data_IF_778989645633
#
_entry.id   IF_778989645633
#
_cell.length_a   1.000
_cell.length_b   1.000
_cell.length_c   1.000
_cell.angle_alpha   90.00
_cell.angle_beta   90.00
_cell.angle_gamma   90.00
#
_symmetry.space_group_name_H-M   'P 1'
#
loop_
_entity.id
_entity.type
_entity.pdbx_description
1 polymer ?
#
# COMPACT_ATOMS: atom_id res chain seq x y z
N UNK A 1 -28.20 6.35 9.67
CA UNK A 1 -28.13 4.72 10.72
C UNK A 1 -26.56 4.34 10.21
N UNK A 2 -25.78 4.23 11.36
CA UNK A 2 -25.21 3.48 10.92
C UNK A 2 -25.02 1.99 11.15
N UNK A 3 -25.24 0.96 10.35
CA UNK A 3 -25.15 -0.50 10.31
C UNK A 3 -24.14 -0.57 11.55
N UNK A 4 -24.95 -1.08 12.37
CA UNK A 4 -23.42 -1.97 13.53
C UNK A 4 -23.15 -3.44 12.47
N UNK A 5 -21.73 -3.66 12.33
CA UNK A 5 -21.40 -4.57 11.75
C UNK A 5 -21.57 -5.79 12.51
N UNK A 6 -22.61 -6.65 11.37
CA UNK A 6 -22.48 -7.79 12.29
C UNK A 6 -21.72 -8.80 13.05
N UNK A 7 -21.62 -9.45 14.19
CA UNK A 7 -20.55 -10.39 14.68
C UNK A 7 -20.16 -10.97 13.54
N UNK A 8 -19.05 -11.31 13.66
CA UNK A 8 -18.09 -12.28 12.00
C UNK A 8 -18.87 -13.64 12.69
N UNK A 9 -18.82 -14.52 11.54
CA UNK A 9 -19.39 -15.85 11.43
C UNK A 9 -18.09 -16.84 12.31
N UNK A 10 -18.73 -18.00 12.61
CA UNK A 10 -17.11 -19.07 12.44
C UNK A 10 -16.84 -19.01 11.50
N UNK A 11 -15.35 -19.08 11.85
CA UNK A 11 -14.29 -19.25 10.71
C UNK A 11 -14.66 -21.33 10.56
N UNK A 12 -14.34 -21.32 8.85
CA UNK A 12 -14.43 -22.79 8.54
C UNK A 12 -13.21 -23.56 9.45
N UNK A 13 -13.43 -24.87 9.71
CA UNK A 13 -12.27 -25.57 9.92
C UNK A 13 -11.21 -25.66 8.48
N UNK A 14 -10.13 -25.92 8.81
CA UNK A 14 -9.01 -26.13 7.63
C UNK A 14 -9.44 -27.24 7.39
N UNK A 15 -8.75 -27.34 5.47
CA UNK A 15 -9.04 -28.60 5.02
C UNK A 15 -8.43 -29.73 5.61
N UNK A 16 -7.24 -29.50 6.12
CA UNK A 16 -6.49 -30.38 7.02
C UNK A 16 -6.57 -30.52 8.44
N UNK A 17 -6.14 -31.32 9.47
CA UNK A 17 -6.01 -31.09 10.84
C UNK A 17 -5.26 -29.96 10.89
N UNK A 18 -4.43 -29.48 10.43
CA UNK A 18 -3.60 -28.24 10.47
C UNK A 18 -2.59 -27.59 9.50
N UNK A 19 -3.25 -26.48 9.10
CA UNK A 19 -2.56 -25.70 8.13
C UNK A 19 -1.37 -25.29 8.22
N UNK A 20 -0.25 -25.54 6.62
CA UNK A 20 0.84 -25.38 6.86
C UNK A 20 1.01 -23.61 6.98
N UNK A 21 0.19 -23.47 6.58
CA UNK A 21 0.47 -21.45 6.48
C UNK A 21 -0.74 -21.01 7.03
N UNK A 22 -0.64 -20.21 7.98
CA UNK A 22 -1.91 -19.05 7.85
C UNK A 22 -1.68 -17.69 7.14
N UNK A 23 -2.20 -17.24 6.39
CA UNK A 23 -1.63 -15.53 6.07
C UNK A 23 -2.87 -14.76 6.26
N UNK A 24 -1.91 -14.06 6.85
CA UNK A 24 -3.18 -12.57 7.47
C UNK A 24 -2.75 -11.22 7.18
N UNK A 25 -3.78 -10.78 5.76
CA UNK A 25 -3.47 -9.37 5.43
C UNK A 25 -5.22 -8.58 5.52
N UNK A 26 -4.53 -7.43 5.95
CA UNK A 26 -6.18 -6.73 6.38
C UNK A 26 -6.59 -5.73 5.43
N UNK A 27 -6.25 -5.11 4.42
CA UNK A 27 -6.56 -4.38 3.59
C UNK A 27 -6.21 -4.76 2.09
N UNK A 28 -6.62 -4.29 1.38
CA UNK A 28 -6.53 -4.63 -0.60
C UNK A 28 -5.53 -4.48 -0.37
N UNK A 29 -4.53 -3.68 -0.49
CA UNK A 29 -2.77 -3.91 -1.25
C UNK A 29 -2.29 -4.90 -0.72
N UNK A 30 -2.77 -5.43 1.03
CA UNK A 30 -2.15 -6.36 1.90
C UNK A 30 -2.43 -8.07 0.87
N UNK A 31 -3.83 -7.66 0.52
CA UNK A 31 -4.68 -8.85 -0.01
C UNK A 31 -3.74 -9.04 -1.00
N UNK A 32 -3.59 -7.94 -1.55
CA UNK A 32 -3.12 -8.36 -4.03
C UNK A 32 -1.66 -8.65 -3.42
N UNK A 33 -0.68 -8.02 -2.60
CA UNK A 33 0.11 -8.84 -2.54
C UNK A 33 0.91 -9.91 -1.56
N UNK A 34 -0.23 -10.33 -0.89
CA UNK A 34 -0.52 -11.70 -0.47
C UNK A 34 -0.17 -12.85 -1.00
N UNK A 35 -1.91 -12.34 -1.92
CA UNK A 35 -2.27 -13.29 -3.17
C UNK A 35 -0.90 -13.78 -4.21
N UNK A 36 -0.11 -12.88 -4.63
CA UNK A 36 0.89 -12.83 -5.36
C UNK A 36 2.02 -13.84 -4.65
N UNK A 37 2.46 -13.51 -3.50
CA UNK A 37 3.40 -14.64 -2.80
C UNK A 37 2.88 -16.18 -2.46
N UNK A 38 1.29 -15.95 -2.25
CA UNK A 38 0.67 -17.40 -2.23
C UNK A 38 1.11 -18.13 -3.82
N UNK A 39 0.61 -17.66 -4.77
CA UNK A 39 0.70 -18.00 -5.90
C UNK A 39 2.00 -18.70 -6.29
N UNK A 40 3.16 -18.09 -6.15
CA UNK A 40 4.48 -18.29 -6.59
C UNK A 40 4.75 -19.52 -4.99
N UNK A 41 4.52 -18.97 -4.13
CA UNK A 41 4.93 -20.14 -3.39
C UNK A 41 4.01 -21.50 -3.79
N UNK A 42 2.91 -21.68 -4.09
CA UNK A 42 2.07 -23.09 -4.46
C UNK A 42 2.02 -23.27 -5.98
N UNK A 43 2.62 -22.39 -6.55
CA UNK A 43 3.67 -23.26 -7.75
C UNK A 43 4.92 -23.60 -7.71
N UNK A 44 5.70 -23.54 -6.57
CA UNK A 44 7.04 -24.18 -6.12
C UNK A 44 6.68 -25.27 -5.32
N UNK A 45 5.64 -25.23 -4.56
CA UNK A 45 5.26 -26.02 -3.75
C UNK A 45 3.68 -26.66 -3.07
N UNK A 46 3.19 -27.42 -4.67
CA UNK A 46 1.59 -27.16 -4.57
C UNK A 46 1.01 -28.36 -3.23
N UNK A 47 1.89 -28.88 -2.85
CA UNK A 47 1.46 -29.92 -1.66
C UNK A 47 0.51 -29.08 -0.33
N UNK A 48 1.28 -27.76 0.04
CA UNK A 48 1.04 -26.77 0.56
C UNK A 48 -0.11 -26.68 1.40
N UNK A 49 -0.68 -26.59 2.78
CA UNK A 49 -2.30 -26.17 2.95
C UNK A 49 -2.27 -24.63 3.40
N UNK A 50 -2.47 -24.12 2.65
CA UNK A 50 -2.60 -22.72 3.17
C UNK A 50 -3.88 -22.12 3.11
N UNK A 51 -4.46 -21.34 5.05
CA UNK A 51 -5.58 -20.70 4.80
C UNK A 51 -4.94 -19.28 5.26
N UNK A 52 -5.87 -18.56 4.89
CA UNK A 52 -5.89 -17.00 5.19
C UNK A 52 -6.93 -16.18 5.64
N UNK A 53 -7.01 -14.97 6.42
CA UNK A 53 -7.33 -14.00 7.02
C UNK A 53 -7.03 -13.11 5.61
N UNK A 54 -7.35 -12.68 4.93
CA UNK A 54 -7.31 -11.73 4.02
C UNK A 54 -8.39 -11.25 2.63
N UNK A 55 -8.70 -11.17 1.30
CA UNK A 55 -9.80 -10.96 0.32
C UNK A 55 -9.31 -12.13 -0.70
N UNK A 56 -10.49 -11.83 -1.84
CA UNK A 56 -10.89 -12.37 -3.17
C UNK A 56 -9.45 -12.52 -3.55
N UNK A 57 -8.50 -12.09 -3.59
CA UNK A 57 -7.09 -12.22 -4.05
C UNK A 57 -6.39 -13.46 -3.76
N UNK A 58 -6.40 -13.18 -2.25
CA UNK A 58 -5.54 -14.69 -1.68
C UNK A 58 -6.35 -15.49 -1.94
N UNK A 59 -7.93 -15.71 -1.98
CA UNK A 59 -9.04 -16.43 -1.98
C UNK A 59 -8.41 -17.55 -3.69
N UNK A 60 -8.09 -16.13 -4.63
CA UNK A 60 -8.37 -16.68 -5.79
C UNK A 60 -7.07 -17.18 -5.89
N UNK A 61 -5.98 -16.89 -5.54
CA UNK A 61 -4.49 -17.34 -5.52
C UNK A 61 -4.22 -19.03 -4.83
N UNK A 62 -5.58 -19.57 -4.18
CA UNK A 62 -5.97 -21.38 -3.96
C UNK A 62 -5.37 -20.69 -2.18
N UNK A 63 -5.66 -19.89 -1.57
CA UNK A 63 -6.03 -20.29 0.17
C UNK A 63 -7.10 -20.19 0.32
N UNK A 64 -7.46 -20.94 1.53
CA UNK A 64 -8.61 -21.58 1.69
C UNK A 64 -9.33 -20.02 2.68
N UNK A 65 -10.05 -19.07 2.53
CA UNK A 65 -10.42 -17.94 2.94
C UNK A 65 -11.04 -18.05 4.04
N UNK A 66 -11.10 -17.81 5.05
CA UNK A 66 -11.53 -18.05 6.62
C UNK A 66 -12.54 -16.79 6.77
N UNK A 67 -11.77 -15.70 6.16
CA UNK A 67 -12.74 -13.92 6.38
C UNK A 67 -11.77 -13.42 6.13
N UNK A 68 -13.01 -12.30 5.13
CA UNK A 68 -12.72 -11.17 4.51
C UNK A 68 -12.83 -10.31 4.88
N UNK A 69 -11.07 -9.62 5.79
CA UNK A 69 -10.88 -8.76 6.09
C UNK A 69 -10.87 -7.43 5.13
N UNK A 70 -10.74 -7.78 3.94
CA UNK A 70 -10.69 -6.48 3.18
C UNK A 70 -11.75 -5.83 3.30
N UNK A 71 -13.62 -6.23 3.11
CA UNK A 71 -14.67 -5.81 3.65
C UNK A 71 -14.61 -4.62 4.80
N UNK A 72 -13.98 -5.21 5.93
CA UNK A 72 -13.72 -4.33 6.84
C UNK A 72 -12.92 -3.00 6.99
N UNK A 73 -12.01 -3.20 6.08
CA UNK A 73 -10.69 -2.27 5.83
C UNK A 73 -11.26 -0.43 5.00
N UNK A 74 -12.59 -0.46 4.75
CA UNK A 74 -12.91 0.13 4.19
C UNK A 74 -13.40 1.42 5.35
N UNK A 75 -13.69 0.76 7.13
CA UNK A 75 -14.11 1.29 7.45
C UNK A 75 -12.70 2.26 8.66
N UNK A 76 -12.84 4.04 7.91
CA UNK A 76 -11.37 4.79 8.53
C UNK A 76 -11.61 4.44 10.02
N UNK A 77 -10.18 4.73 10.61
CA UNK A 77 -10.05 5.07 12.00
C UNK A 77 -10.69 5.39 12.97
N UNK A 78 -11.81 6.87 12.51
CA UNK A 78 -12.73 7.22 13.75
C UNK A 78 -14.14 6.28 13.70
N UNK A 79 -13.71 5.55 12.64
CA UNK A 79 -15.14 4.19 12.67
C UNK A 79 -14.64 3.08 13.51
N UNK A 80 -13.44 2.97 13.41
CA UNK A 80 -12.97 1.70 14.27
C UNK A 80 -13.44 1.72 15.56
N UNK A 81 -13.44 3.01 16.35
CA UNK A 81 -14.15 3.12 17.81
C UNK A 81 -15.51 2.75 17.61
N UNK A 82 -16.35 2.73 17.08
CA UNK A 82 -17.84 2.57 16.93
C UNK A 82 -17.87 1.31 16.67
N UNK A 83 -16.57 0.78 16.11
CA UNK A 83 -16.99 -1.04 15.85
C UNK A 83 -16.20 -1.55 16.71
N UNK A 84 -15.71 -1.21 17.37
CA UNK A 84 -14.51 -1.90 18.64
C UNK A 84 -15.05 -3.23 19.10
N UNK A 85 -16.26 -3.50 19.37
CA UNK A 85 -16.87 -5.04 19.48
C UNK A 85 -16.92 -5.78 18.97
N UNK A 86 -16.75 -5.41 17.57
CA UNK A 86 -16.94 -6.66 15.68
C UNK A 86 -15.24 -7.07 15.99
N UNK A 87 -14.35 -5.99 15.57
CA UNK A 87 -12.66 -5.88 15.98
C UNK A 87 -12.32 -7.07 17.07
N UNK A 88 -12.96 -6.64 18.16
CA UNK A 88 -12.25 -7.37 19.53
C UNK A 88 -12.80 -8.64 19.26
N UNK A 89 -14.37 -9.30 18.64
CA UNK A 89 -15.00 -10.27 18.07
C UNK A 89 -13.90 -11.12 17.37
N UNK A 90 -13.67 -10.21 15.82
CA UNK A 90 -12.62 -11.24 14.89
C UNK A 90 -11.15 -11.65 15.42
N UNK A 91 -10.65 -10.71 16.42
CA UNK A 91 -9.62 -11.00 16.62
C UNK A 91 -9.47 -11.94 18.15
N UNK A 92 -10.82 -12.60 18.84
CA UNK A 92 -10.47 -13.70 19.55
C UNK A 92 -10.65 -14.95 18.90
N UNK A 93 -11.67 -14.82 17.84
CA UNK A 93 -12.19 -15.87 16.95
C UNK A 93 -10.99 -16.35 16.19
N UNK A 94 -10.02 -15.26 15.54
CA UNK A 94 -8.74 -15.52 15.33
C UNK A 94 -7.45 -16.57 15.97
N UNK A 95 -7.79 -15.76 17.12
CA UNK A 95 -6.43 -16.72 18.55
C UNK A 95 -7.28 -18.34 18.56
N UNK A 96 -8.86 -17.92 18.82
CA UNK A 96 -9.60 -19.43 19.43
C UNK A 96 -9.58 -20.70 17.89
N UNK A 97 -9.40 -20.08 16.68
CA UNK A 97 -8.90 -20.54 15.57
C UNK A 97 -7.27 -21.17 15.45
N UNK A 98 -6.24 -20.40 15.41
CA UNK A 98 -5.12 -20.67 15.70
C UNK A 98 -4.35 -21.40 17.03
N UNK A 99 -5.55 -20.96 18.23
CA UNK A 99 -4.85 -22.29 19.57
C UNK A 99 -5.56 -23.66 19.00
N UNK A 100 -6.93 -23.78 18.49
CA UNK A 100 -7.63 -25.01 18.05
C UNK A 100 -7.14 -25.78 17.01
N UNK A 101 -6.16 -25.20 16.01
CA UNK A 101 -5.38 -25.54 14.89
C UNK A 101 -4.39 -25.42 14.38
N UNK A 102 -3.31 -25.23 15.26
CA UNK A 102 -2.15 -24.85 15.40
C UNK A 102 -1.43 -24.89 13.80
N UNK A 103 -1.67 -23.70 13.34
CA UNK A 103 -0.66 -23.83 11.81
C UNK A 103 0.37 -23.83 12.41
N UNK A 104 1.15 -24.57 11.24
CA UNK A 104 2.51 -24.46 11.61
C UNK A 104 3.55 -23.20 11.46
N UNK A 105 2.90 -22.10 10.29
CA UNK A 105 3.46 -21.07 10.03
C UNK A 105 2.14 -20.17 10.00
N UNK A 106 2.49 -19.03 10.50
CA UNK A 106 1.63 -17.61 10.76
C UNK A 106 2.47 -16.74 9.64
N UNK A 107 1.86 -16.15 8.51
CA UNK A 107 2.71 -14.95 7.92
C UNK A 107 2.09 -13.72 7.80
N UNK A 108 2.32 -12.70 8.29
CA UNK A 108 1.50 -11.63 8.65
C UNK A 108 2.02 -10.49 7.34
N UNK A 109 0.71 -9.84 6.82
CA UNK A 109 1.45 -8.74 5.60
C UNK A 109 0.32 -7.20 5.98
N UNK A 110 1.27 -6.43 5.75
CA UNK A 110 0.99 -5.43 6.28
C UNK A 110 -0.12 -4.72 7.48
N UNK A 111 -1.15 -4.36 7.70
CA UNK A 111 -1.71 -4.48 8.50
C UNK A 111 -1.30 -4.33 10.55
N UNK A 112 -0.71 -3.16 10.46
CA UNK A 112 0.79 -3.57 11.87
C UNK A 112 -0.15 -3.50 13.24
N UNK A 113 -1.53 -2.74 13.29
CA UNK A 113 -2.14 -2.52 14.16
C UNK A 113 -2.99 -3.97 14.91
N UNK A 114 -3.55 -4.75 14.00
CA UNK A 114 -4.06 -6.45 14.10
C UNK A 114 -2.91 -7.17 14.33
N UNK A 115 -2.26 -7.38 13.29
CA UNK A 115 -1.14 -8.49 13.13
C UNK A 115 0.18 -8.14 14.18
N UNK A 116 0.46 -7.05 14.58
CA UNK A 116 1.74 -7.08 15.85
C UNK A 116 0.73 -7.00 17.07
N UNK A 117 -0.16 -7.20 17.45
CA UNK A 117 -1.28 -7.55 18.87
C UNK A 117 -1.49 -8.84 18.52
N UNK A 118 -1.75 -9.12 17.42
CA UNK A 118 -1.90 -10.67 17.24
C UNK A 118 -0.51 -11.58 17.77
N UNK A 119 0.51 -11.27 17.33
CA UNK A 119 1.76 -11.74 17.16
C UNK A 119 2.38 -11.69 18.74
N UNK A 120 1.91 -10.91 19.62
CA UNK A 120 1.47 -10.33 21.24
C UNK A 120 0.95 -11.54 21.53
N UNK A 121 -0.70 -11.60 21.60
CA UNK A 121 -1.19 -12.69 22.44
C UNK A 121 -0.86 -14.07 21.96
N UNK A 122 -0.04 -14.31 20.79
CA UNK A 122 0.48 -15.28 20.17
C UNK A 122 1.73 -16.45 21.42
N UNK A 123 2.25 -14.77 21.22
CA UNK A 123 3.58 -14.85 22.26
C UNK A 123 3.26 -15.04 23.83
N UNK A 124 2.26 -14.28 24.14
CA UNK A 124 1.81 -14.38 25.96
C UNK A 124 0.98 -16.04 26.23
N UNK A 125 0.71 -16.08 25.32
CA UNK A 125 -0.17 -17.97 25.12
C UNK A 125 0.60 -19.24 24.63
N UNK A 126 1.99 -18.45 24.99
CA UNK A 126 3.32 -19.61 24.60
C UNK A 126 3.05 -20.12 23.40
N UNK A 127 1.98 -20.04 22.21
CA UNK A 127 2.12 -20.56 20.85
C UNK A 127 3.16 -20.44 20.22
N UNK A 128 3.72 -19.36 19.81
CA UNK A 128 4.91 -18.92 18.88
C UNK A 128 6.01 -19.27 19.40
N UNK A 129 6.71 -19.56 18.61
CA UNK A 129 8.25 -19.58 18.76
C UNK A 129 8.78 -19.19 20.13
N UNK A 130 8.82 -17.28 19.70
CA UNK A 130 9.25 -16.58 20.45
C UNK A 130 8.75 -16.60 21.79
N UNK A 131 7.61 -17.08 22.23
CA UNK A 131 6.64 -17.02 23.34
C UNK A 131 7.25 -19.14 23.70
N UNK A 132 7.82 -19.97 23.68
CA UNK A 132 8.37 -20.99 23.62
C UNK A 132 7.27 -21.99 23.08
N UNK A 133 6.00 -21.91 22.12
CA UNK A 133 5.74 -22.77 21.86
C UNK A 133 6.07 -23.17 20.20
N UNK A 134 5.22 -23.59 18.89
CA UNK A 134 5.97 -24.27 18.16
C UNK A 134 5.29 -23.29 16.70
N UNK A 135 4.46 -22.40 16.73
CA UNK A 135 4.20 -21.91 15.78
C UNK A 135 5.59 -20.53 15.19
N UNK A 136 5.81 -20.71 13.68
CA UNK A 136 6.95 -19.61 13.43
C UNK A 136 5.75 -18.76 12.89
N UNK A 137 6.41 -17.49 13.29
CA UNK A 137 5.99 -16.23 12.89
C UNK A 137 6.71 -14.89 12.13
N UNK A 138 6.52 -15.22 10.71
CA UNK A 138 7.22 -14.00 9.58
C UNK A 138 6.24 -12.87 9.39
N UNK A 139 6.83 -11.91 8.56
CA UNK A 139 6.44 -10.77 8.65
C UNK A 139 6.78 -10.19 7.17
N UNK A 140 5.87 -10.33 6.14
CA UNK A 140 5.81 -9.55 4.92
C UNK A 140 5.43 -8.47 4.66
N UNK A 141 6.24 -7.68 4.38
CA UNK A 141 5.87 -5.87 3.99
C UNK A 141 5.15 -5.52 5.58
N UNK A 142 6.30 -5.02 6.33
CA UNK A 142 6.72 -4.66 7.24
C UNK A 142 5.80 -3.06 7.61
N UNK A 143 5.48 -2.56 8.90
CA UNK A 143 5.11 -0.92 9.18
C UNK A 143 6.46 -0.02 8.14
N UNK A 144 6.12 0.94 7.92
CA UNK A 144 6.89 1.33 7.42
C UNK A 144 7.79 2.37 8.39
N UNK A 145 8.39 2.38 9.31
CA UNK A 145 9.46 2.31 10.85
C UNK A 145 10.39 3.40 10.27
N UNK A 146 11.14 3.43 8.97
CA UNK A 146 11.89 4.45 8.88
C UNK A 146 11.21 5.45 8.56
N UNK A 147 9.84 6.17 7.96
CA UNK A 147 8.80 6.96 8.35
C UNK A 147 8.69 7.79 9.87
N UNK A 148 7.85 6.89 10.66
CA UNK A 148 7.69 7.01 11.85
C UNK A 148 7.80 5.98 12.33
N UNK A 149 7.46 5.93 14.34
CA UNK A 149 7.47 4.79 15.42
C UNK A 149 8.75 4.08 15.29
N UNK A 150 10.02 4.22 15.18
CA UNK A 150 11.10 3.53 14.73
C UNK A 150 11.16 2.68 15.84
N UNK A 151 11.17 2.59 17.16
CA UNK A 151 10.53 2.10 18.05
C UNK A 151 10.25 0.72 18.28
N UNK A 152 9.26 0.58 17.19
CA UNK A 152 8.43 -0.33 16.93
C UNK A 152 8.98 -1.78 16.48
N UNK A 153 10.47 -1.62 16.00
CA UNK A 153 11.73 -2.86 15.57
C UNK A 153 12.31 -3.36 16.97
N UNK A 154 12.28 -2.86 17.91
CA UNK A 154 12.31 -3.55 19.00
C UNK A 154 11.47 -4.39 19.71
N UNK A 155 10.14 -4.25 19.29
CA UNK A 155 8.86 -5.12 19.59
C UNK A 155 8.38 -6.06 18.46
N UNK A 156 9.17 -5.51 17.80
CA UNK A 156 8.98 -6.62 16.75
C UNK A 156 9.81 -8.12 16.66
N UNK A 157 11.19 -7.84 16.60
CA UNK A 157 12.23 -8.36 17.29
C UNK A 157 12.01 -9.53 18.12
N UNK A 158 10.81 -8.78 19.25
CA UNK A 158 10.73 -9.64 20.33
C UNK A 158 9.15 -10.53 20.19
N UNK A 159 8.95 -10.36 18.58
CA UNK A 159 7.84 -11.12 18.49
C UNK A 159 7.44 -12.12 17.33
N UNK A 160 8.95 -11.66 16.40
CA UNK A 160 8.77 -12.03 14.52
C UNK A 160 10.34 -12.96 14.82
N UNK A 161 10.59 -14.14 14.09
CA UNK A 161 10.85 -14.81 13.50
C UNK A 161 11.51 -14.48 12.50
N UNK A 162 11.39 -13.82 11.60
CA UNK A 162 11.85 -13.41 10.27
C UNK A 162 10.69 -12.11 9.73
N UNK A 163 10.83 -11.17 9.38
CA UNK A 163 10.70 -10.29 8.39
C UNK A 163 11.73 -9.78 6.97
N UNK A 164 10.18 -10.20 6.03
CA UNK A 164 10.73 -9.76 4.34
C UNK A 164 10.27 -8.54 4.36
N UNK A 165 11.26 -7.68 3.85
CA UNK A 165 11.00 -5.91 3.72
C UNK A 165 11.03 -6.00 2.06
N UNK A 166 10.13 -4.80 1.79
CA UNK A 166 10.31 -4.78 -0.23
C UNK A 166 11.28 -3.28 -0.30
N UNK A 167 11.57 -2.16 0.43
CA UNK A 167 12.52 -1.85 0.41
C UNK A 167 14.30 -1.75 0.69
N UNK A 168 14.89 -2.02 -0.09
CA UNK A 168 16.25 -2.48 0.39
C UNK A 168 17.04 -1.62 1.60
N UNK A 169 16.68 -0.34 1.70
CA UNK A 169 17.06 0.39 2.96
C UNK A 169 16.33 -0.30 4.20
N UNK A 170 15.37 -0.72 4.10
CA UNK A 170 14.49 -1.03 5.08
C UNK A 170 15.25 -2.33 6.30
N UNK A 171 16.31 -2.77 5.42
CA UNK A 171 16.95 -3.64 6.39
C UNK A 171 17.53 -2.64 7.12
N UNK A 172 18.83 -1.99 6.83
CA UNK A 172 19.18 -0.83 7.86
C UNK A 172 18.22 -0.59 9.20
N UNK A 173 16.82 -0.61 8.50
CA UNK A 173 16.21 0.48 10.11
C UNK A 173 16.34 -0.46 10.87
N UNK A 174 16.59 -2.40 10.71
CA UNK A 174 17.11 -3.24 11.87
C UNK A 174 17.88 -3.40 12.59
N UNK A 175 19.18 -3.16 11.85
CA UNK A 175 20.75 -3.36 12.51
C UNK A 175 21.25 -3.15 13.80
N UNK A 176 20.28 -2.70 14.83
CA UNK A 176 20.20 -3.17 15.81
C UNK A 176 19.67 -3.85 16.95
N UNK A 177 19.07 -5.08 16.21
CA UNK A 177 17.65 -5.77 16.94
C UNK A 177 18.21 -6.93 16.14
N UNK A 178 17.94 -8.08 17.18
CA UNK A 178 18.12 -9.62 16.16
C UNK A 178 17.07 -10.06 15.76
N UNK A 179 16.27 -9.35 15.47
CA UNK A 179 15.33 -10.04 13.93
C UNK A 179 16.08 -10.37 12.63
N UNK A 180 16.20 -11.38 11.93
CA UNK A 180 16.83 -11.62 10.91
C UNK A 180 15.59 -10.61 9.61
N UNK A 181 16.31 -9.82 9.34
CA UNK A 181 15.39 -9.16 8.16
C UNK A 181 16.13 -9.15 6.32
N UNK A 182 15.36 -9.70 5.52
CA UNK A 182 15.92 -9.76 4.59
C UNK A 182 15.10 -8.87 3.13
N UNK A 183 15.76 -8.65 2.35
CA UNK A 183 15.34 -7.53 1.00
C UNK A 183 14.57 -8.58 0.62
N UNK A 184 13.28 -8.46 -0.08
CA UNK A 184 12.63 -9.75 -1.12
C UNK A 184 12.31 -9.44 -2.45
N UNK A 185 12.68 -7.81 -2.51
CA UNK A 185 12.23 -7.67 -3.76
C UNK A 185 10.50 -6.41 -3.66
N UNK A 186 10.78 -5.91 -4.49
CA UNK A 186 9.22 -5.43 -4.38
C UNK A 186 8.25 -5.62 -5.46
N UNK A 187 6.75 -6.28 -4.53
CA UNK A 187 6.05 -6.97 -6.06
C UNK A 187 5.81 -6.06 -7.05
N UNK A 188 5.80 -4.59 -6.87
CA UNK A 188 6.03 -4.27 -8.63
C UNK A 188 6.95 -4.32 -9.81
N UNK A 189 7.79 -5.26 -9.22
CA UNK A 189 9.17 -5.86 -9.93
C UNK A 189 9.06 -6.62 -10.45
N UNK A 190 7.85 -7.58 -9.53
CA UNK A 190 7.59 -9.09 -10.25
C UNK A 190 7.76 -9.06 -11.70
N UNK A 191 7.61 -10.24 -12.79
CA UNK A 191 8.03 -10.58 -14.22
C UNK A 191 6.30 -10.16 -14.51
N UNK A 192 5.37 -10.96 -13.58
CA UNK A 192 4.19 -11.17 -13.58
C UNK A 192 3.34 -9.60 -13.01
N UNK A 193 3.64 -8.75 -12.48
CA UNK A 193 2.75 -7.71 -12.23
C UNK A 193 2.63 -6.79 -13.24
N UNK A 194 1.74 -6.48 -13.97
CA UNK A 194 1.15 -5.33 -14.95
C UNK A 194 0.82 -3.58 -14.23
N UNK A 195 1.86 -2.81 -14.26
CA UNK A 195 1.89 -1.51 -14.19
C UNK A 195 0.46 -1.16 -14.28
N UNK A 196 -0.85 -0.30 -13.17
CA UNK A 196 -1.92 -0.05 -13.57
C UNK A 196 -1.35 1.59 -14.48
N UNK A 197 -0.45 1.70 -14.52
CA UNK A 197 -0.30 3.00 -15.25
C UNK A 197 1.05 2.75 -16.88
N UNK A 198 1.10 3.49 -17.59
CA UNK A 198 1.73 3.49 -18.96
C UNK A 198 1.82 5.08 -19.09
N UNK A 199 3.62 5.54 -19.65
CA UNK A 199 3.68 6.57 -20.46
C UNK A 199 3.08 6.66 -21.89
N UNK A 200 2.39 7.49 -22.09
CA UNK A 200 2.28 8.18 -24.01
C UNK A 200 2.28 9.90 -23.61
N UNK A 201 2.39 10.02 -24.42
CA UNK A 201 3.03 11.87 -25.02
C UNK A 201 1.45 11.89 -25.16
N UNK A 202 1.06 11.54 -26.00
CA UNK A 202 -0.71 11.72 -26.42
C UNK A 202 -1.33 11.50 -25.20
N UNK A 203 -1.35 10.86 -24.23
CA UNK A 203 -2.37 10.60 -23.22
C UNK A 203 -2.57 12.13 -22.14
N UNK A 204 -3.64 11.70 -21.51
CA UNK A 204 -4.15 12.34 -20.50
C UNK A 204 -3.21 12.73 -19.14
N UNK A 205 -3.37 14.00 -18.90
CA UNK A 205 -3.04 14.27 -17.24
C UNK A 205 -3.53 13.02 -16.60
N UNK A 206 -3.21 12.63 -15.44
CA UNK A 206 -3.72 11.76 -13.87
C UNK A 206 -3.39 13.24 -13.01
N UNK A 207 -4.17 13.35 -12.22
CA UNK A 207 -5.08 13.57 -11.11
C UNK A 207 -5.26 12.59 -10.06
N UNK A 208 -4.13 12.14 -9.62
CA UNK A 208 -4.07 11.22 -8.26
C UNK A 208 -4.36 12.04 -6.72
N UNK A 209 -5.70 12.31 -6.58
CA UNK A 209 -6.24 12.97 -4.85
C UNK A 209 -5.86 12.20 -4.06
N UNK A 210 -5.70 10.46 -4.05
CA UNK A 210 -5.37 9.87 -3.40
C UNK A 210 -6.85 9.08 -3.02
N UNK A 211 -6.81 7.91 -2.01
CA UNK A 211 -8.01 6.97 -2.06
C UNK A 211 -9.06 7.29 -0.59
N UNK A 212 -8.29 8.52 0.23
CA UNK A 212 -9.36 8.65 1.58
C UNK A 212 -9.95 9.73 1.34
N UNK A 213 -11.01 10.66 1.72
CA UNK A 213 -12.20 11.51 1.62
C UNK A 213 -11.40 12.54 2.15
N UNK A 214 -10.71 12.31 3.43
CA UNK A 214 -9.68 13.87 3.53
C UNK A 214 -8.57 14.07 2.82
N UNK A 215 -7.99 12.77 2.53
CA UNK A 215 -7.13 13.56 1.25
C UNK A 215 -7.74 14.10 -0.03
N UNK A 216 -8.99 13.50 -0.49
CA UNK A 216 -9.76 14.35 -1.91
C UNK A 216 -9.94 15.28 -1.56
N UNK A 217 -10.87 15.52 -0.36
CA UNK A 217 -10.97 17.13 0.08
C UNK A 217 -10.39 17.90 -0.11
N UNK A 218 -9.29 17.38 0.19
CA UNK A 218 -7.93 18.95 0.75
C UNK A 218 -7.16 18.95 -1.00
N UNK A 219 -6.64 17.79 -1.51
CA UNK A 219 -5.57 18.19 -2.22
C UNK A 219 -6.68 18.02 -4.01
N UNK A 220 -7.66 17.74 -3.86
CA UNK A 220 -8.02 17.91 -5.48
C UNK A 220 -8.67 18.98 -6.01
N UNK A 221 -9.40 20.00 -4.77
CA UNK A 221 -9.69 21.27 -5.46
C UNK A 221 -8.27 21.57 -5.83
N UNK A 222 -7.20 21.89 -5.25
CA UNK A 222 -5.85 22.36 -5.55
C UNK A 222 -5.31 21.66 -7.38
N UNK A 223 -5.82 20.34 -7.17
CA UNK A 223 -5.40 19.95 -8.80
C UNK A 223 -5.59 20.50 -9.43
N UNK A 224 -7.31 20.50 -9.64
CA UNK A 224 -8.63 21.01 -10.52
C UNK A 224 -7.99 22.74 -10.80
N UNK A 225 -7.46 23.20 -9.83
CA UNK A 225 -7.03 24.73 -10.09
C UNK A 225 -5.63 24.66 -10.59
N UNK A 226 -5.22 23.64 -10.50
CA UNK A 226 -3.62 23.92 -11.04
C UNK A 226 -3.60 23.37 -12.36
N UNK A 227 -4.84 22.47 -12.46
CA UNK A 227 -4.98 21.95 -14.13
C UNK A 227 -5.80 23.23 -14.89
N UNK A 228 -6.54 23.82 -14.45
CA UNK A 228 -7.12 24.62 -14.79
C UNK A 228 -6.11 25.95 -15.63
N UNK A 229 -5.54 26.12 -14.44
CA UNK A 229 -4.48 27.20 -14.59
C UNK A 229 -3.38 26.69 -16.23
N UNK A 230 -3.14 25.61 -16.09
CA UNK A 230 -2.18 24.85 -16.95
C UNK A 230 -3.08 24.75 -18.47
N UNK A 231 -4.82 24.67 -18.18
CA UNK A 231 -5.17 24.11 -19.38
C UNK A 231 -5.02 25.63 -20.37
N UNK A 232 -5.16 27.27 -19.41
CA UNK A 232 -5.21 28.15 -20.07
C UNK A 232 -4.00 28.38 -20.71
N UNK A 233 -3.05 28.03 -20.77
CA UNK A 233 -1.43 27.77 -21.31
C UNK A 233 -1.79 27.07 -23.07
N UNK A 234 -2.13 25.38 -22.55
CA UNK A 234 -1.88 24.63 -23.55
C UNK A 234 -3.76 24.02 -23.31
N UNK A 235 -4.65 24.67 -24.28
CA UNK A 235 -6.09 24.07 -24.01
C UNK A 235 -6.38 23.17 -24.56
N UNK A 236 -5.59 21.96 -25.14
CA UNK A 236 -6.11 21.22 -25.48
C UNK A 236 -6.16 20.25 -24.46
N UNK A 237 -5.15 20.40 -23.37
CA UNK A 237 -5.01 19.19 -22.58
C UNK A 237 -6.57 18.39 -21.50
N UNK A 238 -6.49 17.44 -21.23
CA UNK A 238 -7.35 16.34 -21.06
C UNK A 238 -6.70 15.86 -19.75
N UNK A 239 -7.55 15.85 -18.58
CA UNK A 239 -7.16 14.87 -17.16
C UNK A 239 -8.01 13.87 -17.02
N UNK A 240 -7.40 12.80 -16.35
CA UNK A 240 -8.06 12.02 -15.91
C UNK A 240 -7.89 11.75 -14.26
N UNK A 241 -9.20 11.28 -14.00
CA UNK A 241 -8.77 10.61 -12.37
C UNK A 241 -9.41 9.65 -12.34
N UNK A 242 -8.40 8.96 -11.60
CA UNK A 242 -8.80 7.53 -10.68
C UNK A 242 -9.57 7.64 -9.42
N UNK A 243 -10.50 6.61 -9.29
CA UNK A 243 -11.20 6.60 -7.63
C UNK A 243 -11.15 5.26 -7.42
N UNK A 244 -11.22 4.42 -6.42
CA UNK A 244 -10.91 2.90 -5.90
C UNK A 244 -12.66 2.96 -5.31
N UNK A 245 -13.68 3.60 -5.64
CA UNK A 245 -14.39 3.26 -5.35
C UNK A 245 -15.74 4.56 -5.07
N UNK A 246 -17.00 4.18 -5.32
CA UNK A 246 -18.47 4.68 -5.60
C UNK A 246 -18.26 5.88 -4.30
N UNK A 247 -17.91 6.04 -2.81
CA UNK A 247 -18.30 7.10 -2.11
C UNK A 247 -16.73 8.17 -2.43
N UNK A 248 -15.78 7.73 -3.00
CA UNK A 248 -14.54 8.49 -3.81
C UNK A 248 -15.21 9.09 -4.56
N UNK A 249 -15.69 8.53 -6.01
CA UNK A 249 -16.55 9.41 -7.02
C UNK A 249 -17.49 10.06 -6.77
N UNK A 250 -18.36 10.51 -5.01
CA UNK A 250 -19.14 10.77 -4.77
C UNK A 250 -18.60 12.43 -4.54
N UNK A 251 -17.71 12.08 -4.28
CA UNK A 251 -16.32 13.18 -3.38
C UNK A 251 -15.72 13.87 -4.50
N UNK A 252 -15.32 13.52 -5.45
CA UNK A 252 -14.92 13.81 -6.78
C UNK A 252 -15.54 14.66 -7.82
N UNK A 253 -17.12 14.06 -7.67
CA UNK A 253 -17.91 14.93 -8.70
C UNK A 253 -18.60 15.89 -7.80
N UNK A 254 -18.69 15.93 -6.40
CA UNK A 254 -19.66 16.97 -5.92
C UNK A 254 -18.08 18.15 -6.01
N UNK A 255 -16.53 18.31 -5.86
CA UNK A 255 -15.82 19.24 -5.91
C UNK A 255 -15.23 19.65 -7.39
N UNK A 256 -15.40 18.73 -8.72
CA UNK A 256 -15.53 18.62 -9.95
C UNK A 256 -16.73 19.89 -10.27
N UNK A 257 -17.99 19.61 -9.66
CA UNK A 257 -19.05 20.40 -9.70
C UNK A 257 -19.12 21.78 -9.53
N UNK A 258 -17.90 22.54 -8.28
CA UNK A 258 -17.26 23.46 -7.75
C UNK A 258 -16.38 24.35 -9.65
N UNK A 259 -16.36 23.15 -10.30
CA UNK A 259 -15.15 24.18 -11.51
C UNK A 259 -16.43 23.83 -13.02
N UNK A 260 -17.00 24.38 -13.27
CA UNK A 260 -17.86 23.79 -14.26
C UNK A 260 -17.14 24.11 -15.88
N UNK A 261 -16.52 24.55 -15.79
CA UNK A 261 -15.20 24.82 -17.19
C UNK A 261 -14.33 24.03 -17.06
N UNK A 262 -14.02 22.97 -16.32
CA UNK A 262 -13.41 21.44 -16.03
C UNK A 262 -14.31 20.45 -16.77
N UNK A 263 -15.50 20.59 -16.51
CA UNK A 263 -16.12 19.10 -16.54
C UNK A 263 -15.76 18.83 -17.85
N UNK A 264 -16.02 19.34 -19.14
CA UNK A 264 -15.46 18.65 -20.32
C UNK A 264 -14.09 18.36 -20.72
N UNK A 265 -12.93 18.41 -19.99
CA UNK A 265 -11.84 18.34 -19.80
C UNK A 265 -11.58 17.57 -19.17
N UNK A 266 -12.32 17.05 -17.68
CA UNK A 266 -11.67 15.78 -16.60
C UNK A 266 -12.34 14.67 -16.69
N UNK A 267 -11.96 13.51 -17.02
CA UNK A 267 -12.92 12.34 -16.82
C UNK A 267 -12.61 11.73 -15.81
N UNK A 268 -13.31 11.60 -15.04
CA UNK A 268 -13.41 10.57 -13.65
C UNK A 268 -13.65 8.88 -13.95
N UNK A 269 -12.73 7.99 -13.74
CA UNK A 269 -12.68 6.85 -14.23
C UNK A 269 -12.33 5.77 -12.55
N UNK A 270 -13.17 4.86 -12.98
CA UNK A 270 -12.86 3.75 -11.54
C UNK A 270 -11.36 3.06 -11.89
N UNK A 271 -10.63 2.27 -10.95
CA UNK A 271 -9.58 1.79 -11.07
C UNK A 271 -10.08 0.68 -11.96
N UNK A 272 -9.13 0.18 -12.41
CA UNK A 272 -9.20 -1.00 -13.48
C UNK A 272 -8.09 -2.10 -13.79
N UNK A 273 -8.06 -3.16 -14.03
CA UNK A 273 -6.72 -4.01 -14.62
C UNK A 273 -6.25 -3.40 -15.99
N UNK A 274 -6.56 -2.66 -16.91
CA UNK A 274 -6.11 -1.93 -18.24
C UNK A 274 -5.23 -0.61 -16.95
N UNK A 275 -3.75 -0.60 -17.76
CA UNK A 275 -3.29 0.10 -17.53
C UNK A 275 -3.87 1.69 -17.83
N UNK A 276 -3.68 2.45 -16.95
CA UNK A 276 -4.17 4.25 -17.56
C UNK A 276 -2.84 4.79 -18.06
N UNK A 277 -3.24 5.19 -19.24
CA UNK A 277 -2.40 6.12 -20.14
C UNK A 277 -2.46 7.51 -19.89
N UNK A 278 -1.03 7.99 -19.85
CA UNK A 278 -1.05 9.45 -19.16
C UNK A 278 0.60 9.85 -19.75
N UNK A 279 0.19 11.20 -19.93
CA UNK A 279 1.45 12.20 -20.36
C UNK A 279 2.35 12.51 -19.19
N UNK A 280 1.51 13.13 -18.11
CA UNK A 280 2.23 13.77 -17.09
C UNK A 280 1.09 13.30 -15.83
N UNK A 281 1.23 13.69 -14.38
CA UNK A 281 0.71 13.35 -13.30
C UNK A 281 0.83 14.54 -12.07
N UNK A 282 0.37 15.07 -11.44
CA UNK A 282 -0.14 15.71 -10.06
C UNK A 282 -1.01 14.53 -9.33
N UNK A 283 -0.04 14.43 -8.45
CA UNK A 283 -0.49 13.22 -7.18
C UNK A 283 0.09 13.50 -6.03
N UNK A 284 -1.05 12.88 -5.17
CA UNK A 284 -0.59 12.46 -3.80
C UNK A 284 0.32 11.25 -3.51
N UNK A 285 1.15 11.54 -2.23
CA UNK A 285 2.19 11.08 -1.76
C UNK A 285 1.43 9.35 -1.43
N UNK A 286 1.79 8.40 -1.85
CA UNK A 286 1.48 6.73 -1.40
C UNK A 286 1.85 5.84 -2.70
N UNK A 287 1.74 4.57 -2.49
CA UNK A 287 1.83 3.30 -3.11
C UNK A 287 1.80 3.57 -4.21
N UNK A 288 0.45 4.50 -5.24
CA UNK A 288 0.51 4.42 -6.43
C UNK A 288 1.38 5.44 -7.24
N UNK A 289 2.17 6.31 -6.05
CA UNK A 289 3.32 7.16 -6.47
C UNK A 289 4.28 6.07 -7.17
N UNK A 290 4.75 5.30 -6.10
CA UNK A 290 5.70 4.36 -6.86
C UNK A 290 5.43 3.65 -8.07
N UNK A 291 4.28 3.47 -8.19
CA UNK A 291 3.70 2.60 -9.81
C UNK A 291 3.85 4.01 -10.66
N UNK A 292 3.62 5.14 -10.60
CA UNK A 292 3.50 5.83 -11.70
C UNK A 292 5.44 6.11 -12.16
N UNK A 293 5.77 6.49 -11.09
CA UNK A 293 7.46 6.55 -11.10
C UNK A 293 8.16 5.22 -11.65
N UNK A 294 7.72 4.35 -11.70
CA UNK A 294 7.93 2.56 -12.33
C UNK A 294 7.49 2.70 -13.50
N UNK A 295 6.45 3.30 -13.96
CA UNK A 295 5.98 3.44 -15.37
C UNK A 295 6.59 4.75 -16.01
N UNK A 296 7.24 5.24 -15.26
CA UNK A 296 8.22 6.78 -16.04
C UNK A 296 7.40 7.89 -16.28
N UNK A 297 6.31 8.10 -15.51
CA UNK A 297 5.27 8.88 -16.11
C UNK A 297 6.22 10.12 -15.37
N UNK A 298 6.33 11.54 -16.02
CA UNK A 298 6.90 12.73 -15.41
C UNK A 298 5.79 13.64 -14.65
N UNK A 299 6.02 14.26 -13.56
CA UNK A 299 5.27 15.22 -13.11
C UNK A 299 5.78 15.03 -11.43
N UNK A 300 4.77 15.89 -10.62
CA UNK A 300 4.60 16.08 -9.21
C UNK A 300 4.29 15.36 -8.07
N UNK A 301 4.62 15.37 -6.78
CA UNK A 301 3.80 14.93 -5.47
C UNK A 301 3.34 16.18 -5.00
N UNK A 302 2.07 15.92 -4.34
CA UNK A 302 1.27 17.31 -4.15
C UNK A 302 1.06 16.25 -2.31
N UNK A 303 0.98 17.27 -1.62
CA UNK A 303 0.67 16.55 -0.42
C UNK A 303 0.43 17.98 0.90
N UNK A 304 -0.89 17.74 1.56
CA UNK A 304 -1.75 18.77 2.54
C UNK A 304 -2.15 17.84 3.27
N UNK A 305 -2.04 18.26 4.70
CA UNK A 305 -2.83 17.62 5.97
C UNK A 305 -3.51 18.65 6.66
N UNK A 306 -4.45 18.49 7.24
CA UNK A 306 -4.39 19.91 8.68
C UNK A 306 -3.62 20.20 9.34
N UNK A 307 -3.49 21.55 9.31
CA UNK A 307 -2.80 22.27 10.46
C UNK A 307 -1.87 21.24 11.67
N UNK A 308 -3.29 20.97 12.34
CA UNK A 308 -2.68 20.25 13.63
C UNK A 308 -1.75 18.70 13.34
N UNK A 309 -2.26 18.00 12.52
CA UNK A 309 -1.59 17.01 11.77
C UNK A 309 -0.35 17.32 11.73
N UNK A 310 -0.01 18.08 10.32
CA UNK A 310 0.98 18.30 9.87
C UNK A 310 1.99 18.80 10.70
N UNK A 311 1.65 19.84 12.10
CA UNK A 311 2.92 19.95 13.02
C UNK A 311 3.24 19.09 13.85
N UNK A 312 1.93 17.68 13.92
CA UNK A 312 2.59 16.92 14.70
C UNK A 312 3.53 15.70 13.69
N UNK A 313 3.32 15.75 12.70
CA UNK A 313 3.89 14.53 11.73
C UNK A 313 4.85 15.52 11.58
N UNK A 314 5.69 16.36 11.10
CA UNK A 314 7.07 17.27 10.85
C UNK A 314 7.79 17.20 12.43
N UNK A 315 7.38 16.94 13.13
CA UNK A 315 7.68 16.53 14.48
C UNK A 315 8.55 14.71 15.12
N UNK A 316 7.49 13.74 14.02
CA UNK A 316 7.62 12.45 14.12
C UNK A 316 8.38 11.65 12.92
N UNK A 317 8.08 12.68 11.38
CA UNK A 317 8.35 11.88 10.33
C UNK A 317 9.94 12.88 10.49
N UNK A 318 10.54 11.62 10.30
CA UNK A 318 12.36 11.64 10.13
C UNK A 318 12.73 11.71 8.33
N UNK A 319 12.37 11.90 7.47
CA UNK A 319 12.68 11.72 6.18
C UNK A 319 12.78 12.73 5.38
N UNK A 320 13.42 13.41 4.52
CA UNK A 320 14.13 14.02 3.58
C UNK A 320 13.14 14.36 2.55
N UNK A 321 12.75 13.17 2.20
CA UNK A 321 11.45 13.36 1.35
C UNK A 321 10.43 12.28 1.48
N UNK A 322 8.70 12.95 0.71
CA UNK A 322 7.69 12.11 1.54
C UNK A 322 7.02 10.84 0.20
N UNK A 323 7.69 11.14 -1.04
CA UNK A 323 7.64 10.29 -2.19
C UNK A 323 8.19 9.30 -2.48
N UNK A 324 8.05 7.91 -1.97
CA UNK A 324 8.84 6.78 -1.80
C UNK A 324 9.96 6.34 -3.26
N UNK A 325 9.95 7.22 -4.73
CA UNK A 325 10.85 7.43 -5.65
C UNK A 325 12.00 8.11 -5.36
N UNK A 326 11.73 9.32 -4.46
CA UNK A 326 12.68 10.23 -4.42
C UNK A 326 13.33 9.68 -3.46
N UNK A 327 12.95 9.05 -2.10
CA UNK A 327 13.28 8.39 -1.56
C UNK A 327 14.53 7.37 -1.68
N UNK A 328 14.46 6.40 -2.69
CA UNK A 328 14.89 5.24 -3.55
C UNK A 328 16.06 5.92 -4.04
N UNK A 329 16.07 6.77 -4.84
CA UNK A 329 17.01 7.25 -5.88
C UNK A 329 17.73 8.56 -5.00
N UNK A 330 17.20 8.68 -4.02
CA UNK A 330 18.12 9.71 -3.06
C UNK A 330 18.45 11.38 -3.79
N UNK A 331 17.41 11.38 -4.86
CA UNK A 331 17.59 12.73 -5.62
C UNK A 331 15.68 13.10 -6.14
N UNK A 332 15.66 14.14 -6.33
CA UNK A 332 14.04 14.42 -6.98
C UNK A 332 13.75 14.18 -8.61
N UNK A 333 13.08 12.44 -8.47
CA UNK A 333 13.09 12.29 -10.00
C UNK A 333 11.06 12.98 -10.06
N UNK A 334 10.65 13.28 -8.82
CA UNK A 334 9.46 13.68 -9.10
C UNK A 334 9.09 15.14 -7.90
N UNK A 335 9.26 16.29 -8.35
CA UNK A 335 9.00 17.46 -7.27
C UNK A 335 8.20 17.25 -6.16
N UNK A 336 8.58 17.92 -4.99
CA UNK A 336 7.52 18.07 -3.53
C UNK A 336 7.16 18.76 -3.33
N UNK A 337 5.67 19.02 -3.42
CA UNK A 337 5.34 20.45 -3.16
C UNK A 337 4.22 19.99 -2.09
N UNK A 338 4.75 20.32 -0.34
CA UNK A 338 4.11 20.49 0.94
C UNK A 338 3.16 21.59 1.40
N UNK A 339 2.37 21.31 1.57
CA UNK A 339 1.17 22.24 2.61
C UNK A 339 1.51 23.85 1.84
N UNK A 340 1.68 24.81 2.53
CA UNK A 340 2.12 25.97 1.67
C UNK A 340 2.68 25.94 0.24
N UNK A 341 3.54 25.33 -0.03
CA UNK A 341 4.41 25.08 -1.21
C UNK A 341 3.28 24.54 -2.49
N UNK A 342 2.30 23.78 -2.19
CA UNK A 342 1.36 23.47 -2.69
C UNK A 342 -0.11 24.38 -3.37
N UNK A 343 1.15 25.31 -4.15
CA UNK A 343 0.19 26.75 -4.57
C UNK A 343 -0.09 26.20 -6.19
N UNK A 344 -1.27 26.67 -6.63
CA UNK A 344 -2.19 26.27 -7.94
C UNK A 344 -1.36 26.86 -9.20
N UNK A 345 -0.55 27.62 -8.93
CA UNK A 345 0.58 28.11 -9.85
C UNK A 345 1.59 27.72 -9.89
N UNK A 346 2.11 27.22 -8.72
CA UNK A 346 3.53 26.67 -9.03
C UNK A 346 3.38 25.19 -9.44
N UNK A 347 2.01 24.17 -9.10
CA UNK A 347 1.76 22.96 -9.67
C UNK A 347 1.41 23.32 -11.00
N UNK A 348 0.68 24.22 -11.76
CA UNK A 348 0.71 24.29 -12.94
C UNK A 348 1.53 24.34 -13.72
N UNK A 349 2.93 25.18 -13.14
CA UNK A 349 4.09 25.36 -13.88
C UNK A 349 4.84 24.11 -13.97
N UNK A 350 4.77 23.23 -12.57
CA UNK A 350 5.10 22.25 -12.57
C UNK A 350 4.58 21.03 -13.22
N UNK A 351 3.16 20.98 -13.49
CA UNK A 351 2.75 20.03 -14.56
C UNK A 351 2.86 20.71 -16.16
N UNK A 352 2.76 21.71 -16.42
CA UNK A 352 3.27 22.38 -17.80
C UNK A 352 4.98 21.69 -17.91
N UNK A 353 5.91 21.71 -17.32
CA UNK A 353 6.98 21.57 -17.34
C UNK A 353 7.40 19.48 -17.38
N UNK A 354 5.83 19.08 -16.90
CA UNK A 354 5.72 17.01 -16.75
C UNK A 354 5.55 17.04 -18.00
N UNK A 355 4.78 18.04 -19.28
CA UNK A 355 4.55 17.85 -20.58
C UNK A 355 5.76 17.38 -21.11
N UNK A 356 7.25 18.14 -21.22
CA UNK A 356 8.00 18.21 -21.97
C UNK A 356 8.91 16.94 -22.03
N UNK A 357 9.17 16.73 -23.28
CA UNK A 357 10.19 15.92 -23.73
C UNK A 357 11.17 15.13 -22.74
N UNK A 358 11.83 16.27 -22.26
CA UNK A 358 13.43 16.21 -21.32
C UNK A 358 13.07 15.50 -19.99
N UNK A 359 11.15 16.34 -19.64
CA UNK A 359 10.87 15.51 -18.14
C UNK A 359 10.60 13.89 -18.34
N UNK A 360 9.70 13.50 -19.39
CA UNK A 360 9.51 12.40 -19.81
C UNK A 360 11.19 11.42 -19.76
N UNK A 361 12.18 12.01 -20.44
CA UNK A 361 13.16 10.98 -20.71
C UNK A 361 14.50 10.78 -18.93
N UNK A 362 13.90 11.91 -18.37
CA UNK A 362 14.25 12.14 -17.01
C UNK A 362 13.40 10.88 -16.03
N UNK A 363 12.53 10.89 -16.44
CA UNK A 363 11.41 9.82 -16.15
C UNK A 363 11.59 8.29 -15.82
N UNK A 364 11.86 8.26 -17.36
CA UNK A 364 11.92 6.96 -18.12
C UNK A 364 13.48 6.21 -17.50
N UNK A 365 14.45 7.05 -17.00
CA UNK A 365 15.72 6.74 -16.41
C UNK A 365 15.83 6.69 -15.28
N UNK A 366 14.96 7.68 -14.30
CA UNK A 366 14.66 7.12 -12.86
C UNK A 366 13.36 5.94 -13.08
N UNK A 367 12.56 5.68 -13.70
CA UNK A 367 12.06 4.13 -13.84
C UNK A 367 12.75 3.03 -13.75
N UNK A 368 13.76 2.92 -14.74
CA UNK A 368 14.77 2.13 -14.76
C UNK A 368 15.89 2.12 -13.58
N UNK A 369 15.84 2.95 -13.11
CA UNK A 369 16.63 2.99 -11.99
C UNK A 369 16.09 2.31 -10.34
N UNK A 370 15.12 2.54 -10.53
CA UNK A 370 14.02 1.96 -9.42
C UNK A 370 14.07 0.87 -9.53
N UNK A 371 13.87 0.49 -11.01
CA UNK A 371 13.52 -0.99 -11.47
C UNK A 371 14.41 -1.96 -11.03
N UNK A 372 15.39 -1.64 -10.37
CA UNK A 372 17.17 -1.72 -10.72
C UNK A 372 17.28 -2.01 -8.99
N UNK A 373 16.97 -1.14 -8.20
CA UNK A 373 16.92 -0.84 -7.10
C UNK A 373 15.72 -2.03 -6.04
N UNK A 374 14.88 -2.04 -7.06
CA UNK A 374 14.06 -3.01 -6.17
C UNK A 374 13.80 -4.22 -6.74
N UNK A 375 14.56 -4.81 -7.62
CA UNK A 375 14.68 -6.33 -7.83
C UNK A 375 16.10 -6.41 -7.53
N UNK A 376 15.21 -7.77 -6.32
CA UNK A 376 16.82 -8.17 -5.35
C UNK A 376 17.40 -9.17 -6.00
N UNK A 377 17.79 -9.23 -7.93
CA UNK A 377 18.53 -9.99 -8.42
C UNK A 377 18.64 -11.32 -8.15
N UNK A 378 20.02 -11.78 -8.06
CA UNK A 378 19.86 -13.41 -7.43
C UNK A 378 18.86 -13.53 -5.94
N UNK A 379 18.72 -12.57 -5.25
CA UNK A 379 19.01 -12.87 -3.71
C UNK A 379 17.62 -13.58 -4.14
N UNK A 380 17.01 -14.01 -2.77
CA UNK A 380 15.81 -14.99 -2.13
C UNK A 380 14.83 -13.61 -2.46
N UNK A 381 13.62 -14.58 -3.91
CA UNK A 381 12.44 -13.89 -3.82
C UNK A 381 11.53 -14.13 -2.45
N UNK A 382 10.38 -13.31 -2.68
CA UNK A 382 9.73 -13.13 -1.11
C UNK A 382 8.64 -14.56 -1.20
N UNK A 383 8.77 -15.65 -2.05
CA UNK A 383 8.27 -17.14 -1.81
C UNK A 383 9.14 -17.74 -1.70
N UNK A 384 10.47 -17.52 -2.45
CA UNK A 384 11.57 -18.72 -1.73
C UNK A 384 11.82 -18.04 -0.32
N UNK A 385 11.89 -16.90 0.70
CA UNK A 385 11.93 -16.59 1.44
C UNK A 385 10.80 -16.75 2.69
N UNK A 386 10.06 -17.21 1.93
CA UNK A 386 8.67 -17.90 3.09
C UNK A 386 8.84 -19.25 3.00
N UNK A 387 8.96 -20.11 1.63
CA UNK A 387 9.61 -21.81 1.75
C UNK A 387 10.07 -22.28 2.58
N UNK A 388 11.17 -21.40 2.75
CA UNK A 388 12.33 -21.75 3.84
C UNK A 388 11.70 -22.23 5.07
N UNK A 389 11.00 -21.61 5.68
CA UNK A 389 10.28 -21.61 6.87
C UNK A 389 9.19 -22.76 7.25
N UNK A 390 8.67 -23.66 6.09
CA UNK A 390 7.74 -24.18 5.60
C UNK A 390 8.07 -25.55 5.47
#
# INVERSE_FOLDING_TARGET
MSEVLPAPSEFPAPVTSSPDLLVIAGEHSGDEHAAQLVRDLLQQRPELQVACLGGPQLHAAGAQLLYDMTEVSIVGFVEVAKHYGFFRALFERTLDWIERYQPKHICFVDYPGFNLRLAQELKKRALSKKGGGTIGLSYYIGPQIWAWKAKRRFKMAGLLDRLGVIFPFEVDCYQDTALPVEFVGHPFVCADHQLPFRYDPKGAVLLLPGSRVAAVSRIFPVLLEAFRLAKVRQPELKACVLYPSERIRGVLLRILGEFPELQSAVVLKANSSEPQVARAVLMSSGTMSLAVALAGIPGAIVYRLNSLSYWIGRFVVRVKSIGISNLLLKKQLHPEFIQAAAQPKVLAAALLRACDSDAAIAASRGADEIRALLNPGSATRAADWLASEL
#
